data_IF_405571799675
#
_entry.id   IF_405571799675
#
_cell.length_a   1.000
_cell.length_b   1.000
_cell.length_c   1.000
_cell.angle_alpha   90.00
_cell.angle_beta   90.00
_cell.angle_gamma   90.00
#
_symmetry.space_group_name_H-M   'P 1'
#
loop_
_entity.id
_entity.type
_entity.pdbx_description
1 polymer ?
#
# COMPACT_ATOMS: atom_id res chain seq x y z
N UNK A 1 -5.85 -22.63 -11.91
CA UNK A 1 -4.95 -21.46 -10.97
C UNK A 1 -5.69 -20.79 -9.79
N UNK A 2 -5.17 -21.07 -8.91
CA UNK A 2 -5.20 -20.50 -7.51
C UNK A 2 -5.03 -18.98 -7.40
N UNK A 3 -6.12 -18.09 -7.31
CA UNK A 3 -6.40 -16.44 -7.10
C UNK A 3 -5.71 -16.45 -6.24
N UNK A 4 -4.94 -15.01 -5.65
CA UNK A 4 -4.25 -14.54 -4.74
C UNK A 4 -4.58 -13.13 -4.42
N UNK A 5 -5.56 -13.04 -3.41
CA UNK A 5 -6.44 -11.90 -2.98
C UNK A 5 -5.30 -10.79 -2.24
N UNK A 6 -5.16 -9.87 -2.43
CA UNK A 6 -4.32 -9.36 -2.07
C UNK A 6 -5.01 -7.83 -1.69
N UNK A 7 -4.98 -6.57 -0.06
CA UNK A 7 -5.17 -5.90 -0.29
C UNK A 7 -4.35 -4.84 -0.01
N UNK A 8 -4.31 -3.41 -0.99
CA UNK A 8 -3.46 -2.47 -1.34
C UNK A 8 -4.00 -1.23 -1.09
N UNK A 9 -3.23 -0.56 0.03
CA UNK A 9 -3.69 0.51 0.80
C UNK A 9 -3.16 1.96 0.80
N UNK A 10 -3.79 2.63 0.30
CA UNK A 10 -2.75 4.24 -0.68
C UNK A 10 -3.02 4.98 0.63
N UNK A 11 -2.38 5.21 1.86
CA UNK A 11 -2.70 6.08 3.25
C UNK A 11 -2.14 7.30 2.46
N UNK A 12 -2.95 8.49 2.18
CA UNK A 12 -2.53 9.66 1.83
C UNK A 12 -1.64 10.57 2.82
N UNK A 13 -0.65 11.41 2.32
CA UNK A 13 -0.16 12.15 3.42
C UNK A 13 -0.89 12.81 4.55
N UNK A 14 -0.93 13.01 5.78
CA UNK A 14 -1.50 13.79 6.59
C UNK A 14 -0.86 15.19 6.73
N UNK A 15 -2.33 15.97 6.88
CA UNK A 15 -1.82 17.36 7.46
C UNK A 15 -1.31 18.25 6.24
N UNK A 16 -1.55 17.91 4.57
CA UNK A 16 -0.33 18.80 4.03
C UNK A 16 -1.77 18.30 2.60
N UNK A 17 -2.22 19.77 2.19
CA UNK A 17 -3.37 19.96 1.52
C UNK A 17 -3.05 20.02 0.38
N UNK A 18 -3.22 18.75 -0.72
CA UNK A 18 -3.38 18.58 -2.28
C UNK A 18 -1.54 18.19 -2.46
N UNK A 19 -1.01 17.29 -1.66
CA UNK A 19 0.13 16.74 -1.39
C UNK A 19 0.11 15.50 -2.92
N UNK A 20 -0.77 14.87 -2.78
CA UNK A 20 -1.00 13.36 -3.55
C UNK A 20 0.25 12.26 -3.02
N UNK A 21 0.63 12.86 -2.42
CA UNK A 21 1.57 11.81 -1.77
C UNK A 21 1.03 10.80 -1.10
N UNK A 22 1.27 9.11 -1.10
CA UNK A 22 0.99 8.41 -0.33
C UNK A 22 2.18 7.46 0.30
N UNK A 23 1.68 6.91 1.62
CA UNK A 23 2.43 6.30 2.60
C UNK A 23 3.41 4.77 1.63
N UNK A 24 4.78 4.62 1.34
CA UNK A 24 5.11 3.35 0.91
C UNK A 24 6.18 3.44 2.23
N UNK A 25 5.95 1.88 2.19
CA UNK A 25 7.44 1.03 3.03
C UNK A 25 8.34 0.54 1.94
N UNK A 26 9.83 0.05 2.53
CA UNK A 26 11.08 -0.33 1.57
C UNK A 26 11.13 -1.82 2.08
N UNK A 27 10.67 -2.87 0.98
CA UNK A 27 10.89 -4.09 1.62
C UNK A 27 12.30 -4.57 0.87
N UNK A 28 13.34 -4.70 1.68
CA UNK A 28 14.32 -5.56 1.75
C UNK A 28 15.02 -6.54 0.57
N UNK A 29 14.17 -7.31 0.55
CA UNK A 29 13.81 -8.83 -0.49
C UNK A 29 13.63 -8.27 -1.66
N UNK A 30 12.73 -7.48 -1.97
CA UNK A 30 12.16 -6.74 -3.31
C UNK A 30 13.02 -5.73 -3.65
N UNK A 31 14.09 -5.49 -2.64
CA UNK A 31 14.94 -3.60 -2.70
C UNK A 31 13.82 -2.86 -3.71
N UNK A 32 12.51 -2.85 -2.88
CA UNK A 32 11.24 -1.81 -3.81
C UNK A 32 10.61 -1.05 -2.90
N UNK A 33 10.15 -0.23 -3.09
CA UNK A 33 8.62 0.63 -2.57
C UNK A 33 7.56 -0.08 -2.58
N UNK A 34 6.81 -0.11 -2.11
CA UNK A 34 5.35 -0.83 -1.97
C UNK A 34 4.49 -0.18 -0.87
N UNK A 35 2.92 0.28 -0.97
CA UNK A 35 1.71 0.56 -0.54
C UNK A 35 2.04 -0.27 0.66
N UNK A 36 1.44 -0.35 1.61
CA UNK A 36 1.12 -1.13 2.61
C UNK A 36 0.44 -2.09 2.23
N UNK A 37 0.47 -3.38 2.23
CA UNK A 37 -0.43 -4.49 1.78
C UNK A 37 -0.68 -5.83 2.53
N UNK A 38 -1.18 -6.46 2.34
CA UNK A 38 -1.85 -7.86 2.95
C UNK A 38 -2.73 -8.71 2.26
N UNK A 39 -2.33 -9.81 2.77
CA UNK A 39 -3.21 -10.63 1.85
C UNK A 39 -5.05 -10.71 2.18
N UNK A 40 -5.91 -10.41 1.06
CA UNK A 40 -7.21 -10.27 1.87
C UNK A 40 -7.69 -11.38 2.39
N UNK A 41 -8.69 -10.71 3.47
CA UNK A 41 -9.59 -11.76 3.94
C UNK A 41 -10.70 -12.25 3.34
N UNK A 42 -11.60 -13.94 3.66
CA UNK A 42 -12.64 -13.14 2.71
C UNK A 42 -13.74 -12.87 2.25
N UNK A 43 -14.15 -11.97 2.89
CA UNK A 43 -15.11 -10.60 3.21
C UNK A 43 -14.56 -9.38 2.81
N UNK A 44 -15.18 -8.20 2.77
CA UNK A 44 -14.63 -6.78 2.96
C UNK A 44 -14.65 -6.27 4.17
N UNK A 45 -15.79 -6.58 4.83
CA UNK A 45 -16.01 -5.99 6.13
C UNK A 45 -14.68 -7.06 6.97
N UNK A 46 -14.52 -7.69 7.18
CA UNK A 46 -13.24 -8.39 7.98
C UNK A 46 -11.65 -7.90 7.58
N UNK A 47 -11.77 -7.45 6.20
CA UNK A 47 -10.63 -6.93 5.09
C UNK A 47 -10.61 -5.60 6.32
N UNK A 48 -11.45 -4.61 6.26
CA UNK A 48 -10.82 -3.26 6.50
C UNK A 48 -10.70 -3.40 7.80
N UNK A 49 -11.52 -4.16 8.69
CA UNK A 49 -10.68 -4.62 10.18
C UNK A 49 -9.39 -4.83 10.44
N UNK A 50 -9.08 -6.02 9.58
CA UNK A 50 -7.54 -6.68 9.56
C UNK A 50 -6.70 -5.99 8.94
N UNK A 51 -7.34 -4.95 7.94
CA UNK A 51 -6.06 -3.78 7.17
C UNK A 51 -5.84 -2.59 8.54
N UNK A 52 -7.02 -2.34 9.26
CA UNK A 52 -7.07 -1.05 10.64
C UNK A 52 -6.34 -1.73 11.56
N UNK A 53 -6.37 -3.08 11.93
CA UNK A 53 -4.98 -3.97 12.96
C UNK A 53 -3.53 -3.77 12.52
N UNK A 54 -3.62 -4.30 11.52
CA UNK A 54 -2.52 -4.08 10.45
C UNK A 54 -1.59 -2.99 10.63
N UNK A 55 -2.22 -1.91 10.43
CA UNK A 55 -1.44 -0.15 9.75
C UNK A 55 -1.55 -0.15 11.90
N UNK A 56 -2.31 -0.48 12.19
CA UNK A 56 -2.02 -0.02 13.97
C UNK A 56 -0.70 -1.05 14.08
N UNK A 57 -0.64 -1.97 14.08
CA UNK A 57 0.69 -3.06 14.30
C UNK A 57 1.68 -2.80 13.80
N UNK A 58 1.77 -2.55 12.41
CA UNK A 58 2.80 -2.14 11.57
C UNK A 58 3.64 -0.74 11.81
N UNK A 59 2.18 -0.01 11.04
CA UNK A 59 2.65 1.56 11.08
C UNK A 59 2.23 2.33 11.83
N UNK A 60 1.77 2.01 13.49
CA UNK A 60 2.09 2.85 14.29
C UNK A 60 0.35 4.16 14.48
N UNK A 61 -0.33 3.38 13.25
CA UNK A 61 -1.78 4.31 13.33
C UNK A 61 -2.88 4.11 13.91
N UNK A 62 -2.55 4.93 14.89
CA UNK A 62 -4.13 4.75 15.77
C UNK A 62 -5.64 3.96 14.99
N UNK A 63 -6.09 3.26 15.14
CA UNK A 63 -7.21 2.57 14.56
C UNK A 63 -8.48 3.88 14.66
N UNK A 64 -8.50 4.52 15.47
CA UNK A 64 -9.75 5.33 15.66
C UNK A 64 -9.66 6.71 14.37
N UNK A 65 -7.59 6.69 13.99
CA UNK A 65 -7.78 7.75 13.54
C UNK A 65 -7.39 7.53 11.78
N UNK A 66 -7.72 6.70 11.64
CA UNK A 66 -7.40 6.10 9.94
C UNK A 66 -8.85 5.57 9.20
N UNK A 67 -9.68 6.51 8.63
CA UNK A 67 -10.87 5.93 7.56
C UNK A 67 -10.22 5.23 6.70
N UNK A 68 -11.23 3.82 6.47
CA UNK A 68 -10.39 3.13 5.27
C UNK A 68 -11.62 2.81 4.33
N UNK A 69 -11.46 3.47 2.94
CA UNK A 69 -12.44 3.10 2.41
C UNK A 69 -12.13 2.71 0.98
N UNK A 70 -13.41 0.99 0.62
CA UNK A 70 -12.87 0.00 -0.37
C UNK A 70 -13.10 1.01 -1.52
N UNK A 71 -12.17 1.26 -2.53
CA UNK A 71 -12.36 1.93 -3.89
C UNK A 71 -12.71 1.18 -5.18
N UNK A 72 -12.03 0.12 -5.71
CA UNK A 72 -12.44 -0.97 -6.54
C UNK A 72 -11.01 -2.00 -6.31
N UNK A 73 -11.43 -2.87 -7.28
CA UNK A 73 -10.48 -4.64 -7.38
C UNK A 73 -9.89 -4.15 -9.27
N UNK A 74 -8.95 -4.72 -9.05
CA UNK A 74 -8.34 -5.26 -9.96
C UNK A 74 -7.01 -6.24 -10.38
N UNK A 75 -7.45 -6.61 -11.51
CA UNK A 75 -6.71 -7.91 -11.93
C UNK A 75 -5.29 -8.08 -12.46
N UNK A 76 -4.64 -9.13 -12.10
CA UNK A 76 -3.04 -9.26 -12.70
C UNK A 76 -2.81 -10.17 -12.58
N UNK A 77 -1.70 -10.48 -13.89
CA UNK A 77 -1.36 -12.18 -14.13
C UNK A 77 0.04 -11.64 -14.30
N UNK A 78 0.85 -12.82 -13.49
CA UNK A 78 2.25 -11.91 -13.29
C UNK A 78 3.36 -13.34 -12.96
N UNK A 79 4.66 -13.16 -14.01
CA UNK A 79 5.37 -14.40 -13.47
C UNK A 79 6.17 -14.28 -11.91
N UNK A 80 6.10 -15.08 -11.39
CA UNK A 80 6.69 -15.41 -9.95
C UNK A 80 8.58 -15.63 -10.24
N UNK A 81 9.02 -15.30 -10.61
CA UNK A 81 10.30 -15.16 -10.44
C UNK A 81 11.03 -16.44 -8.94
N UNK A 82 10.35 -15.69 -8.02
CA UNK A 82 10.54 -16.42 -6.49
C UNK A 82 9.96 -17.82 -6.83
N UNK A 83 8.78 -18.06 -7.48
CA UNK A 83 8.02 -19.28 -7.20
C UNK A 83 7.78 -20.11 -8.69
N UNK A 84 8.93 -19.55 -9.61
CA UNK A 84 8.73 -20.25 -10.56
C UNK A 84 7.34 -20.48 -11.52
N UNK A 85 6.61 -19.37 -11.28
CA UNK A 85 5.25 -19.96 -11.87
C UNK A 85 4.65 -18.57 -11.81
N UNK A 86 3.20 -18.75 -13.55
CA UNK A 86 2.50 -17.93 -12.96
C UNK A 86 1.28 -17.56 -12.01
N UNK A 87 1.25 -16.52 -11.79
CA UNK A 87 0.36 -16.12 -10.46
C UNK A 87 -0.56 -15.26 -11.02
N UNK A 88 -1.60 -15.10 -10.66
CA UNK A 88 -3.34 -14.52 -10.74
C UNK A 88 -3.88 -13.38 -9.52
N UNK A 89 -3.48 -12.68 -9.36
CA UNK A 89 -3.44 -11.44 -8.31
C UNK A 89 -4.92 -10.50 -8.55
N UNK A 90 -5.71 -10.87 -7.21
CA UNK A 90 -6.74 -10.31 -7.13
C UNK A 90 -6.16 -8.60 -6.54
N UNK A 91 -6.17 -7.99 -7.08
CA UNK A 91 -6.29 -6.60 -5.97
C UNK A 91 -7.43 -6.12 -5.05
N UNK A 92 -7.56 -5.73 -3.89
CA UNK A 92 -8.56 -4.86 -3.71
C UNK A 92 -8.00 -3.19 -3.13
N UNK A 93 -8.37 -2.42 -3.39
CA UNK A 93 -7.52 -1.02 -3.43
C UNK A 93 -8.36 -0.59 -2.41
N UNK A 94 -7.85 -0.03 -1.48
CA UNK A 94 -8.33 0.83 -0.32
C UNK A 94 -7.99 2.35 -0.33
N UNK A 95 -8.37 2.89 0.06
CA UNK A 95 -7.67 4.49 0.33
C UNK A 95 -8.01 4.90 1.92
N UNK A 96 -6.85 4.87 2.46
CA UNK A 96 -6.87 5.38 3.88
C UNK A 96 -6.35 7.25 4.11
N UNK A 97 -7.23 7.73 4.42
CA UNK A 97 -7.00 9.07 5.27
C UNK A 97 -7.20 9.41 7.17
N UNK A 98 -5.83 9.62 7.25
CA UNK A 98 -5.13 9.76 8.35
C UNK A 98 -5.46 11.05 9.08
N UNK A 99 -6.29 10.59 10.24
CA UNK A 99 -7.29 12.65 10.71
C UNK A 99 -5.36 13.50 11.45
N UNK A 100 -4.54 12.24 12.18
CA UNK A 100 -3.24 13.33 12.85
C UNK A 100 -2.56 11.98 12.33
N UNK A 101 -1.25 13.00 12.11
CA UNK A 101 0.05 12.73 12.20
C UNK A 101 0.34 11.85 12.96
N UNK A 102 0.61 10.33 12.98
CA UNK A 102 1.26 9.43 13.78
C UNK A 102 2.55 9.77 14.08
N UNK A 103 2.81 9.47 15.84
CA UNK A 103 4.18 9.82 16.42
C UNK A 103 4.91 9.02 15.60
N UNK A 104 6.40 9.70 15.62
CA UNK A 104 7.41 9.62 14.67
C UNK A 104 7.45 8.96 12.77
N UNK A 105 5.97 10.11 12.68
CA UNK A 105 6.46 9.81 11.00
C UNK A 105 6.82 11.12 10.84
N UNK A 106 7.58 11.37 9.67
CA UNK A 106 8.00 12.87 9.00
C UNK A 106 7.70 13.01 7.92
N UNK A 107 7.00 14.30 7.65
CA UNK A 107 6.91 14.97 6.27
C UNK A 107 7.89 14.39 4.96
N UNK A 108 9.16 15.02 5.65
CA UNK A 108 9.98 15.26 4.17
C UNK A 108 11.03 14.03 4.67
N UNK A 109 11.44 13.48 3.37
CA UNK A 109 12.50 12.54 3.73
C UNK A 109 11.57 11.45 4.01
N UNK A 110 12.75 10.08 4.04
CA UNK A 110 12.84 9.02 5.05
C UNK A 110 12.67 8.53 6.12
N UNK A 111 11.61 7.93 6.62
CA UNK A 111 11.63 7.67 8.43
C UNK A 111 11.37 6.28 8.69
N UNK A 112 11.63 5.77 9.79
CA UNK A 112 11.25 4.77 10.25
C UNK A 112 10.16 4.43 11.42
N UNK A 113 9.12 3.33 11.22
CA UNK A 113 8.12 3.40 11.89
C UNK A 113 7.91 1.83 11.75
N UNK A 114 7.81 1.48 13.32
CA UNK A 114 7.70 -0.08 13.76
C UNK A 114 8.53 -0.97 12.61
N UNK A 115 9.60 -0.36 12.29
CA UNK A 115 10.79 -1.42 11.97
C UNK A 115 10.51 -1.46 10.42
N UNK A 116 9.49 -0.62 9.85
CA UNK A 116 9.80 -0.22 8.31
C UNK A 116 10.38 0.90 8.02
N UNK A 117 11.38 0.95 6.72
CA UNK A 117 11.82 2.22 6.38
C UNK A 117 10.59 2.86 5.83
N UNK A 118 10.19 4.03 5.80
CA UNK A 118 8.98 4.06 5.05
C UNK A 118 9.10 5.75 4.26
N UNK A 119 8.54 6.35 3.28
CA UNK A 119 8.54 7.33 2.58
C UNK A 119 7.44 8.23 2.13
N UNK A 120 7.26 9.06 1.99
CA UNK A 120 5.91 9.70 0.69
C UNK A 120 6.39 9.91 -0.60
N UNK A 121 4.94 9.16 -1.36
CA UNK A 121 5.63 9.50 -3.08
C UNK A 121 4.30 9.75 -3.44
N UNK A 122 4.29 10.59 -4.65
CA UNK A 122 3.01 10.76 -5.27
C UNK A 122 3.03 9.54 -6.40
N UNK A 123 1.77 9.44 -6.99
CA UNK A 123 1.78 8.37 -7.93
C UNK A 123 3.23 8.48 -9.21
N UNK A 124 2.94 9.98 -9.99
CA UNK A 124 3.92 10.14 -10.71
C UNK A 124 5.44 9.97 -10.79
N UNK A 125 6.05 10.27 -9.20
CA UNK A 125 7.15 9.53 -8.44
C UNK A 125 7.24 8.03 -8.75
N UNK A 126 6.26 7.40 -8.11
CA UNK A 126 6.31 6.15 -8.54
C UNK A 126 6.48 5.02 -9.85
N UNK A 127 5.76 6.07 -10.45
CA UNK A 127 5.77 5.43 -12.06
C UNK A 127 7.18 5.78 -12.83
N UNK A 128 7.73 7.00 -11.95
CA UNK A 128 8.92 7.19 -12.81
C UNK A 128 10.41 6.31 -11.96
N UNK A 129 9.39 5.64 -11.31
CA UNK A 129 11.37 4.90 -10.78
C UNK A 129 11.50 3.69 -10.82
N UNK A 130 12.60 3.38 -11.81
CA UNK A 130 12.63 2.53 -12.50
C UNK A 130 12.57 0.71 -11.56
N UNK A 131 12.97 0.67 -10.66
CA UNK A 131 12.87 0.07 -10.02
C UNK A 131 11.09 -0.58 -9.49
N UNK A 132 10.52 0.26 -9.03
CA UNK A 132 8.80 0.45 -8.63
C UNK A 132 8.35 -0.17 -10.08
N UNK A 133 8.63 0.73 -11.03
CA UNK A 133 8.27 -0.01 -12.26
C UNK A 133 8.46 -1.59 -13.12
N UNK A 134 9.67 -1.53 -12.52
CA UNK A 134 9.84 -3.21 -13.19
C UNK A 134 8.99 -4.46 -12.24
N UNK A 135 8.77 -3.76 -10.98
CA UNK A 135 8.50 -5.20 -10.17
C UNK A 135 6.81 -5.03 -9.74
N UNK A 136 6.45 -3.68 -9.37
CA UNK A 136 5.45 -3.07 -8.96
C UNK A 136 4.14 -2.25 -9.97
N UNK A 137 4.53 -1.95 -11.20
CA UNK A 137 3.77 -1.23 -12.08
C UNK A 137 2.56 -1.18 -12.16
N UNK A 138 1.85 -2.57 -12.23
CA UNK A 138 0.87 -3.20 -11.84
C UNK A 138 -0.51 -2.71 -10.68
N UNK A 139 0.65 -2.70 -9.64
CA UNK A 139 -0.15 -2.31 -8.70
C UNK A 139 -0.72 -0.91 -8.38
N UNK A 140 0.32 -0.19 -8.93
CA UNK A 140 0.82 1.95 -9.17
C UNK A 140 -0.31 2.26 -9.58
N UNK A 141 -0.05 1.28 -11.26
CA UNK A 141 -1.50 1.49 -11.92
C UNK A 141 -2.86 1.26 -11.78
N UNK A 142 -3.22 0.24 -10.89
CA UNK A 142 -4.04 -0.11 -10.60
C UNK A 142 -4.39 0.77 -9.29
N UNK A 143 -3.53 1.35 -8.58
CA UNK A 143 -4.22 2.30 -7.55
C UNK A 143 -4.63 3.93 -8.20
N UNK A 144 -3.83 4.28 -8.85
CA UNK A 144 -3.78 5.32 -9.93
C UNK A 144 -5.35 5.47 -11.00
N UNK A 145 -5.86 4.57 -11.11
CA UNK A 145 -7.09 4.09 -12.04
C UNK A 145 -8.22 3.62 -10.83
N UNK A 146 -7.99 3.77 -9.76
CA UNK A 146 -9.23 3.48 -8.65
C UNK A 146 -9.12 4.23 -7.60
N UNK A 147 -8.00 5.46 -7.41
CA UNK A 147 -8.28 6.15 -6.57
C UNK A 147 -9.16 7.83 -6.71
#
# INVERSE_FOLDING_TARGET
MKMISSSIVAIRQPGVPDSNKYLLYYDSGWDCWFFPNRHSTPNIQDDERDLGNYLNVEFKIPMRDCDLAMRGTEESTKYSTEHDEERHYLYRIYSGDVQTLPEHWELDGEFEVGGHRCKWMTIAEMLADERIHDVNYDVVTAVRDNL
#
